data_IF_252860216139
#
_entry.id   IF_252860216139
#
_cell.length_a   1.000
_cell.length_b   1.000
_cell.length_c   1.000
_cell.angle_alpha   90.00
_cell.angle_beta   90.00
_cell.angle_gamma   90.00
#
_symmetry.space_group_name_H-M   'P 1'
#
loop_
_entity.id
_entity.type
_entity.pdbx_description
1 polymer ?
#
# COMPACT_ATOMS: atom_id res chain seq x y z
N UNK A 1 -33.72 2.55 -29.72
CA UNK A 1 -33.15 3.19 -28.87
C UNK A 1 -31.95 2.60 -28.25
N UNK A 2 -31.86 1.19 -28.57
CA UNK A 2 -30.49 0.26 -28.33
C UNK A 2 -29.14 0.95 -29.36
N UNK A 3 -29.19 1.04 -30.70
CA UNK A 3 -28.11 2.09 -31.14
C UNK A 3 -27.77 3.54 -30.77
N UNK A 4 -28.32 4.24 -30.29
CA UNK A 4 -27.75 5.63 -29.49
C UNK A 4 -27.37 4.94 -27.83
N UNK A 5 -27.80 4.15 -27.01
CA UNK A 5 -27.03 3.60 -26.31
C UNK A 5 -25.68 3.08 -26.57
N UNK A 6 -25.51 2.20 -27.34
CA UNK A 6 -24.71 1.47 -28.10
C UNK A 6 -23.49 2.64 -28.45
N UNK A 7 -23.54 3.71 -29.52
CA UNK A 7 -23.01 4.79 -30.10
C UNK A 7 -22.05 5.96 -28.82
N UNK A 8 -23.60 5.77 -27.95
CA UNK A 8 -23.12 6.67 -26.80
C UNK A 8 -21.71 6.08 -25.70
N UNK A 9 -21.97 4.63 -25.60
CA UNK A 9 -21.16 3.75 -24.87
C UNK A 9 -19.56 3.61 -25.81
N UNK A 10 -19.61 3.74 -26.73
CA UNK A 10 -18.46 3.82 -27.55
C UNK A 10 -17.66 4.80 -27.20
N UNK A 11 -18.44 6.08 -27.58
CA UNK A 11 -17.71 7.27 -27.10
C UNK A 11 -17.15 7.32 -25.90
N UNK A 12 -17.65 7.20 -24.82
CA UNK A 12 -17.37 7.48 -23.75
C UNK A 12 -16.00 6.06 -23.48
N UNK A 13 -16.12 5.20 -23.96
CA UNK A 13 -14.63 4.37 -23.76
C UNK A 13 -13.38 4.65 -24.70
N UNK A 14 -14.16 5.69 -26.00
CA UNK A 14 -13.16 5.69 -26.51
C UNK A 14 -12.55 7.18 -25.85
N UNK A 15 -13.76 8.21 -25.42
CA UNK A 15 -13.11 9.17 -24.18
C UNK A 15 -11.87 9.08 -23.30
N UNK A 16 -12.10 8.13 -22.53
CA UNK A 16 -11.48 6.86 -21.36
C UNK A 16 -10.22 6.62 -22.14
N UNK A 17 -10.32 5.81 -22.95
CA UNK A 17 -8.99 5.48 -23.67
C UNK A 17 -8.21 6.68 -24.21
N UNK A 18 -8.52 7.67 -24.09
CA UNK A 18 -7.47 8.74 -24.96
C UNK A 18 -7.33 9.60 -23.35
N UNK A 19 -8.08 10.02 -22.73
CA UNK A 19 -7.84 10.15 -21.56
C UNK A 19 -6.31 9.98 -20.44
N UNK A 20 -6.26 8.35 -20.67
CA UNK A 20 -5.95 7.18 -20.21
C UNK A 20 -4.35 7.58 -20.56
N UNK A 21 -4.64 7.64 -21.95
CA UNK A 21 -3.20 7.56 -22.77
C UNK A 21 -2.80 9.13 -22.65
N UNK A 22 -3.27 10.00 -22.60
CA UNK A 22 -2.79 11.65 -22.26
C UNK A 22 -2.43 11.78 -21.11
N UNK A 23 -3.13 11.09 -20.11
CA UNK A 23 -2.24 10.97 -18.64
C UNK A 23 -0.78 10.16 -18.67
N UNK A 24 -1.15 8.73 -19.26
CA UNK A 24 0.31 8.70 -19.45
C UNK A 24 1.42 8.96 -20.16
N UNK A 25 0.93 10.03 -20.96
CA UNK A 25 2.12 10.83 -21.83
C UNK A 25 2.59 11.77 -21.30
N UNK A 26 1.48 12.87 -20.69
CA UNK A 26 1.73 13.73 -19.67
C UNK A 26 2.62 12.76 -18.29
N UNK A 27 3.15 11.98 -17.91
CA UNK A 27 3.46 11.00 -16.87
C UNK A 27 4.91 10.74 -17.76
N UNK A 28 5.01 10.93 -18.90
CA UNK A 28 6.47 10.25 -19.73
C UNK A 28 6.98 11.76 -19.92
N UNK A 29 7.16 12.75 -19.89
CA UNK A 29 7.95 13.87 -19.58
C UNK A 29 8.42 14.66 -18.53
N UNK A 30 8.84 14.07 -17.67
CA UNK A 30 8.82 14.31 -16.01
C UNK A 30 10.63 14.23 -15.90
N UNK A 31 11.56 15.11 -15.99
CA UNK A 31 12.29 15.49 -16.01
C UNK A 31 13.12 14.02 -14.43
N UNK A 32 13.21 12.98 -14.83
CA UNK A 32 13.74 11.88 -14.52
C UNK A 32 15.36 11.81 -13.32
N UNK A 33 15.08 13.34 -12.77
CA UNK A 33 16.03 13.68 -11.84
C UNK A 33 15.85 12.10 -10.50
N UNK A 34 17.23 11.55 -10.14
CA UNK A 34 17.04 10.83 -9.26
C UNK A 34 16.37 11.24 -7.74
N UNK A 35 16.01 10.44 -6.83
CA UNK A 35 15.12 11.68 -5.53
C UNK A 35 16.62 12.24 -4.38
N UNK A 36 17.20 11.31 -4.70
CA UNK A 36 18.59 11.45 -4.21
C UNK A 36 19.43 12.69 -4.75
N UNK A 37 19.29 13.21 -6.10
CA UNK A 37 20.11 14.24 -6.53
C UNK A 37 18.76 15.83 -5.70
N UNK A 38 17.68 15.75 -6.26
CA UNK A 38 16.59 16.38 -5.90
C UNK A 38 16.82 16.78 -4.56
N UNK A 39 16.61 15.66 -3.54
CA UNK A 39 16.96 15.65 -2.09
C UNK A 39 17.70 16.33 -1.70
N UNK A 40 19.32 16.14 -2.43
CA UNK A 40 20.52 17.56 -1.85
C UNK A 40 20.50 18.42 -2.26
N UNK A 41 19.82 18.48 -3.46
CA UNK A 41 19.30 20.59 -3.93
C UNK A 41 18.93 20.94 -3.48
N UNK A 42 17.74 20.42 -2.90
CA UNK A 42 16.57 20.89 -1.40
C UNK A 42 17.33 21.22 -0.28
N UNK A 43 18.48 20.59 0.83
CA UNK A 43 18.93 20.61 1.33
C UNK A 43 19.97 21.51 1.17
N UNK A 44 20.69 21.82 0.06
CA UNK A 44 21.63 22.94 -0.57
C UNK A 44 20.73 24.33 -0.54
N UNK A 45 19.59 23.82 -0.61
CA UNK A 45 19.23 25.49 -0.96
C UNK A 45 18.50 26.00 0.30
N UNK A 46 17.80 24.73 1.21
CA UNK A 46 17.79 25.16 2.93
C UNK A 46 18.61 26.03 3.66
N UNK A 47 19.89 25.19 2.90
CA UNK A 47 21.01 26.01 3.72
C UNK A 47 21.46 27.51 3.03
N UNK A 48 20.89 27.63 2.33
CA UNK A 48 21.60 29.12 1.54
C UNK A 48 20.31 30.27 1.66
N UNK A 49 19.14 29.56 2.27
CA UNK A 49 18.06 30.44 2.81
C UNK A 49 17.49 30.76 0.96
N UNK A 50 17.26 29.92 0.11
CA UNK A 50 16.53 29.72 -1.02
C UNK A 50 15.07 28.97 -0.92
N UNK A 51 14.22 29.76 0.06
CA UNK A 51 12.91 28.83 0.36
C UNK A 51 12.42 28.55 -0.86
N UNK A 52 12.53 28.98 -2.28
CA UNK A 52 11.57 28.52 -3.59
C UNK A 52 12.38 27.96 -4.01
N UNK A 53 13.49 27.40 -3.71
CA UNK A 53 14.33 26.45 -4.10
C UNK A 53 14.45 25.47 -3.46
N UNK A 54 13.80 25.02 -2.49
CA UNK A 54 13.91 23.94 -1.21
C UNK A 54 12.44 23.36 -1.84
N UNK A 55 11.08 24.50 -1.95
CA UNK A 55 10.26 24.08 -2.14
C UNK A 55 10.07 23.16 -3.75
N UNK A 56 10.85 23.77 -4.44
CA UNK A 56 10.95 22.98 -6.33
C UNK A 56 11.74 21.84 -5.65
N UNK A 57 12.42 21.81 -5.04
CA UNK A 57 13.52 20.41 -5.22
C UNK A 57 13.05 19.04 -4.19
N UNK A 58 12.50 20.04 -2.76
CA UNK A 58 11.82 18.90 -2.23
C UNK A 58 10.61 18.22 -2.94
N UNK A 59 9.49 19.08 -3.24
CA UNK A 59 8.47 18.63 -3.80
C UNK A 59 8.62 17.55 -5.14
N UNK A 60 9.76 18.23 -5.98
CA UNK A 60 10.01 16.87 -7.09
C UNK A 60 11.08 15.95 -6.53
N UNK A 61 11.61 15.42 -5.38
CA UNK A 61 11.87 14.54 -4.37
C UNK A 61 10.97 13.65 -4.33
N UNK A 62 9.87 13.74 -3.66
CA UNK A 62 8.69 13.26 -3.01
C UNK A 62 7.85 12.24 -4.65
N UNK A 63 8.05 13.70 -5.26
CA UNK A 63 7.07 13.28 -6.59
C UNK A 63 7.83 11.90 -7.66
N UNK A 64 9.24 11.75 -7.41
CA UNK A 64 10.35 11.61 -8.43
C UNK A 64 10.22 10.05 -7.56
N UNK A 65 10.38 10.28 -6.29
CA UNK A 65 10.43 8.69 -5.30
C UNK A 65 8.81 8.31 -5.34
N UNK A 66 7.97 8.71 -5.33
CA UNK A 66 6.43 7.60 -5.52
C UNK A 66 6.46 7.38 -7.20
N UNK A 67 7.20 7.88 -8.16
CA UNK A 67 7.09 7.45 -9.81
C UNK A 67 7.47 6.21 -9.69
N UNK A 68 9.29 6.41 -8.55
CA UNK A 68 10.00 5.30 -8.39
C UNK A 68 9.00 3.78 -8.18
N UNK A 69 8.46 4.31 -6.98
CA UNK A 69 7.82 3.35 -6.23
C UNK A 69 6.52 2.82 -7.54
N UNK A 70 6.07 3.17 -8.26
CA UNK A 70 4.70 3.07 -9.33
C UNK A 70 5.51 2.64 -10.29
N UNK A 71 6.46 2.68 -10.86
CA UNK A 71 7.05 1.99 -11.87
C UNK A 71 7.82 0.59 -11.37
N UNK A 72 8.22 0.47 -9.88
CA UNK A 72 8.59 -0.82 -9.40
C UNK A 72 7.31 -1.64 -9.09
N UNK A 73 6.47 -1.38 -8.79
CA UNK A 73 4.91 -1.69 -8.71
C UNK A 73 4.15 -2.45 -9.93
N UNK A 74 4.13 -1.70 -10.97
CA UNK A 74 3.88 -2.27 -12.05
C UNK A 74 4.60 -2.94 -12.83
N UNK A 75 6.07 -2.91 -12.67
CA UNK A 75 6.75 -4.28 -13.42
C UNK A 75 6.73 -5.37 -12.39
N UNK A 76 6.64 -5.43 -11.46
CA UNK A 76 6.65 -6.63 -10.56
C UNK A 76 5.64 -6.98 -10.83
N UNK A 77 4.17 -6.31 -10.85
CA UNK A 77 2.92 -7.15 -10.98
C UNK A 77 2.81 -7.86 -12.44
N UNK A 78 2.91 -7.06 -13.15
CA UNK A 78 2.97 -7.31 -14.73
C UNK A 78 3.97 -8.56 -14.99
N UNK A 79 5.15 -8.65 -14.50
CA UNK A 79 6.03 -9.20 -14.86
C UNK A 79 5.79 -11.05 -13.87
N UNK A 80 5.05 -10.92 -12.90
CA UNK A 80 4.60 -11.65 -12.05
C UNK A 80 3.41 -12.36 -12.61
N UNK A 81 2.49 -11.65 -13.52
CA UNK A 81 1.01 -12.21 -14.06
C UNK A 81 1.66 -12.43 -15.60
N UNK A 82 2.56 -11.88 -16.44
CA UNK A 82 2.86 -12.71 -17.53
C UNK A 82 3.76 -13.68 -17.48
N UNK A 83 4.70 -14.01 -16.40
CA UNK A 83 5.29 -15.26 -15.97
C UNK A 83 5.17 -16.33 -14.64
N UNK A 84 3.73 -16.55 -14.70
CA UNK A 84 3.45 -16.99 -12.64
C UNK A 84 4.40 -18.68 -12.71
N UNK A 85 4.46 -18.23 -11.39
CA UNK A 85 5.12 -19.62 -10.63
C UNK A 85 4.07 -20.94 -10.57
N UNK A 86 4.20 -21.68 -11.93
CA UNK A 86 3.83 -23.12 -12.57
C UNK A 86 4.30 -24.00 -11.81
N UNK A 87 3.42 -24.33 -10.19
CA UNK A 87 2.96 -25.67 -9.92
C UNK A 87 1.90 -26.04 -9.98
N UNK A 88 2.14 -26.73 -11.61
CA UNK A 88 1.06 -27.32 -12.27
C UNK A 88 -0.04 -28.71 -11.25
N UNK A 89 -0.96 -28.25 -10.69
CA UNK A 89 -1.01 -29.37 -9.39
C UNK A 89 -1.62 -30.36 -9.70
N UNK A 90 -1.91 -30.16 -11.35
CA UNK A 90 -2.49 -32.03 -12.35
C UNK A 90 -1.83 -32.33 -12.68
N UNK A 91 0.08 -31.88 -12.37
CA UNK A 91 1.19 -32.93 -13.08
C UNK A 91 1.30 -33.99 -12.46
N UNK A 92 0.70 -35.06 -12.63
CA UNK A 92 0.71 -36.63 -11.85
C UNK A 92 2.37 -36.91 -10.98
N UNK A 93 2.21 -37.18 -9.95
CA UNK A 93 3.28 -37.31 -9.55
C UNK A 93 4.39 -37.99 -9.86
N UNK A 94 5.31 -37.84 -10.89
CA UNK A 94 5.94 -38.89 -11.97
C UNK A 94 6.71 -39.73 -11.40
N UNK A 95 5.81 -40.71 -11.26
CA UNK A 95 6.45 -42.19 -10.44
C UNK A 95 7.84 -42.80 -11.48
N UNK A 96 8.24 -42.40 -12.77
CA UNK A 96 9.10 -42.25 -13.39
C UNK A 96 10.50 -41.41 -12.92
N UNK A 97 10.97 -42.11 -11.89
CA UNK A 97 12.52 -41.36 -11.18
C UNK A 97 13.62 -41.68 -12.42
N UNK A 98 13.27 -41.21 -13.78
CA UNK A 98 14.59 -40.72 -14.41
C UNK A 98 15.03 -40.02 -14.50
N UNK A 99 16.73 -39.44 -14.14
CA UNK A 99 17.58 -38.66 -14.71
C UNK A 99 17.12 -37.85 -15.17
N UNK A 100 16.49 -37.98 -16.86
CA UNK A 100 15.51 -36.81 -17.25
C UNK A 100 14.38 -36.13 -16.57
N UNK A 101 13.63 -36.51 -16.21
CA UNK A 101 12.49 -36.13 -15.50
C UNK A 101 12.96 -34.88 -14.39
N UNK A 102 13.95 -35.16 -13.74
CA UNK A 102 14.07 -34.44 -12.27
C UNK A 102 14.80 -33.16 -13.42
N UNK A 103 16.07 -33.14 -14.45
CA UNK A 103 16.81 -31.85 -15.06
C UNK A 103 15.49 -30.99 -16.06
N UNK A 104 14.59 -31.56 -16.31
CA UNK A 104 13.02 -31.24 -16.81
C UNK A 104 12.33 -30.11 -15.98
N UNK A 105 12.06 -30.45 -14.56
CA UNK A 105 11.85 -29.98 -13.28
C UNK A 105 12.61 -28.62 -13.58
N UNK A 106 14.04 -29.48 -13.10
CA UNK A 106 14.83 -27.97 -12.93
C UNK A 106 15.07 -26.85 -14.30
N UNK A 107 14.81 -26.94 -15.81
CA UNK A 107 14.54 -26.17 -16.63
C UNK A 107 13.18 -25.70 -16.49
N UNK A 108 12.05 -26.43 -16.07
CA UNK A 108 11.04 -25.19 -16.43
C UNK A 108 11.05 -24.21 -14.91
N UNK A 109 11.02 -24.69 -13.91
CA UNK A 109 11.67 -23.74 -12.14
C UNK A 109 12.37 -22.42 -12.81
N UNK A 110 13.85 -22.76 -13.09
CA UNK A 110 14.87 -21.85 -13.07
C UNK A 110 14.52 -21.22 -14.77
N UNK A 111 13.69 -21.76 -15.77
CA UNK A 111 13.44 -20.80 -16.93
C UNK A 111 12.16 -20.32 -16.16
N UNK A 112 11.10 -19.84 -15.92
CA UNK A 112 10.41 -19.09 -15.14
C UNK A 112 11.10 -18.26 -14.82
N UNK A 113 12.21 -18.58 -13.86
CA UNK A 113 13.14 -17.56 -12.64
C UNK A 113 13.28 -16.64 -13.93
N UNK A 114 13.95 -17.34 -14.93
CA UNK A 114 15.12 -16.17 -15.91
C UNK A 114 14.65 -15.70 -16.39
N UNK A 115 12.78 -16.03 -17.00
CA UNK A 115 12.08 -15.21 -18.12
C UNK A 115 11.60 -14.08 -17.14
N UNK A 116 11.10 -14.07 -15.56
CA UNK A 116 10.36 -13.27 -15.39
C UNK A 116 11.87 -11.98 -14.55
N UNK A 117 13.07 -12.40 -14.67
CA UNK A 117 14.30 -11.72 -14.09
C UNK A 117 14.18 -10.69 -15.67
N UNK A 118 14.30 -11.24 -16.83
CA UNK A 118 14.51 -10.68 -17.71
C UNK A 118 13.39 -9.66 -17.71
N UNK A 119 12.04 -10.00 -17.67
CA UNK A 119 11.09 -9.15 -18.44
C UNK A 119 11.11 -7.72 -16.71
N UNK A 120 11.76 -7.87 -15.39
CA UNK A 120 11.55 -7.33 -14.69
C UNK A 120 13.10 -6.13 -14.94
N UNK A 121 14.54 -7.07 -15.82
CA UNK A 121 14.98 -5.93 -16.27
C UNK A 121 14.84 -4.98 -17.33
N UNK A 122 13.79 -5.64 -18.24
CA UNK A 122 13.53 -4.70 -19.22
C UNK A 122 12.58 -3.85 -18.58
N UNK A 123 11.63 -4.04 -17.83
CA UNK A 123 10.78 -3.07 -17.73
C UNK A 123 11.14 -2.13 -16.34
N UNK A 124 12.15 -2.42 -15.45
CA UNK A 124 12.88 -1.04 -14.56
C UNK A 124 13.12 -0.32 -15.40
N UNK A 125 13.98 -1.34 -16.51
CA UNK A 125 15.46 -0.26 -17.24
C UNK A 125 16.82 -0.23 -16.08
N UNK A 126 17.80 0.93 -16.63
CA UNK A 126 19.13 0.53 -15.80
C UNK A 126 19.32 1.02 -14.68
N UNK A 127 19.82 0.32 -13.73
CA UNK A 127 19.76 -0.39 -12.25
C UNK A 127 19.87 1.41 -11.79
N UNK A 128 21.41 2.05 -12.19
CA UNK A 128 21.44 4.30 -12.09
C UNK A 128 20.17 4.73 -12.01
N UNK A 129 19.19 4.36 -12.23
CA UNK A 129 17.99 5.61 -12.36
C UNK A 129 17.22 5.28 -11.36
N UNK A 130 17.44 4.10 -10.38
CA UNK A 130 16.27 3.17 -9.81
C UNK A 130 17.06 2.86 -8.52
N UNK A 131 18.27 3.54 -7.92
CA UNK A 131 18.42 3.05 -6.50
C UNK A 131 18.48 4.27 -5.86
N UNK A 132 18.01 4.17 -4.59
CA UNK A 132 17.87 5.10 -3.22
C UNK A 132 19.04 4.08 -2.70
N UNK A 133 19.63 5.35 -2.11
CA UNK A 133 20.45 4.89 -0.81
C UNK A 133 19.45 4.73 0.49
N UNK A 134 19.87 3.91 1.15
CA UNK A 134 19.16 3.14 2.56
C UNK A 134 19.02 4.11 3.36
N UNK A 135 19.75 4.99 3.77
CA UNK A 135 20.04 6.21 4.65
C UNK A 135 19.08 7.12 3.46
N UNK A 136 18.61 7.47 2.38
CA UNK A 136 17.67 8.24 2.34
C UNK A 136 16.38 7.65 1.82
N UNK A 137 15.78 6.19 2.11
CA UNK A 137 14.96 5.97 1.97
C UNK A 137 14.33 5.51 3.86
N UNK A 138 15.57 5.66 4.53
CA UNK A 138 14.78 6.51 6.21
C UNK A 138 14.41 7.90 5.89
N UNK A 139 15.22 8.51 5.53
CA UNK A 139 14.89 9.98 5.53
C UNK A 139 13.27 9.97 4.98
N UNK A 140 13.20 9.76 4.01
CA UNK A 140 11.36 9.99 3.36
C UNK A 140 10.56 8.70 4.03
N UNK A 141 11.24 7.45 4.75
CA UNK A 141 10.28 7.23 5.91
C UNK A 141 9.70 7.97 7.17
N UNK A 142 11.10 8.96 7.67
CA UNK A 142 10.73 9.33 8.74
C UNK A 142 10.19 10.86 8.23
N UNK A 143 9.91 11.15 6.78
CA UNK A 143 9.17 12.20 6.46
C UNK A 143 9.56 13.40 6.72
N UNK A 144 11.33 13.18 6.38
CA UNK A 144 12.10 14.15 6.34
C UNK A 144 11.82 15.79 5.26
N UNK A 145 11.57 15.21 4.32
CA UNK A 145 11.64 16.31 3.03
C UNK A 145 10.21 17.37 3.80
N UNK A 146 9.06 16.68 4.30
CA UNK A 146 8.37 17.87 5.09
C UNK A 146 8.36 18.41 5.93
N UNK A 147 9.40 17.99 7.11
CA UNK A 147 10.26 19.39 7.92
C UNK A 147 11.13 20.63 7.29
N UNK A 148 11.77 20.24 6.17
CA UNK A 148 12.22 21.38 5.34
C UNK A 148 10.91 21.85 4.31
N UNK A 149 9.78 21.41 3.81
CA UNK A 149 8.49 21.96 3.26
C UNK A 149 8.12 22.71 4.17
N UNK A 150 7.99 22.42 5.45
CA UNK A 150 7.04 23.34 6.02
C UNK A 150 7.53 24.83 6.14
N UNK A 151 9.33 25.05 6.82
CA UNK A 151 9.93 26.04 7.44
C UNK A 151 9.68 26.92 5.59
N UNK A 152 9.84 26.43 4.65
CA UNK A 152 10.25 26.70 3.33
C UNK A 152 8.90 27.63 3.02
N UNK A 153 7.35 27.12 2.98
CA UNK A 153 6.56 27.02 2.42
C UNK A 153 5.63 28.31 4.11
N UNK A 154 6.34 28.53 5.06
CA UNK A 154 6.18 29.49 5.86
C UNK A 154 6.79 30.49 5.51
N UNK A 155 7.98 31.01 5.22
CA UNK A 155 8.86 31.73 4.90
C UNK A 155 8.23 32.59 3.19
N UNK A 156 7.61 31.86 2.11
CA UNK A 156 6.91 32.33 1.34
C UNK A 156 5.87 32.70 1.39
N UNK A 157 5.09 33.01 2.71
CA UNK A 157 3.56 33.01 3.46
C UNK A 157 2.59 32.15 2.42
N UNK A 158 2.98 30.60 2.30
CA UNK A 158 1.61 29.66 1.77
C UNK A 158 1.66 28.75 3.33
N UNK A 159 0.62 29.58 4.09
CA UNK A 159 0.03 29.05 5.02
C UNK A 159 -0.49 27.50 5.29
N UNK A 160 -1.22 27.58 4.13
CA UNK A 160 -2.06 26.29 3.89
C UNK A 160 -0.83 24.79 4.16
N UNK A 161 -0.09 24.89 3.15
CA UNK A 161 0.91 24.26 2.48
C UNK A 161 1.90 23.81 3.67
N UNK A 162 2.40 24.76 4.97
CA UNK A 162 3.22 24.67 5.72
C UNK A 162 2.57 24.05 6.87
N UNK A 163 1.18 24.08 7.38
CA UNK A 163 0.30 23.41 8.25
C UNK A 163 0.71 21.57 7.62
N UNK A 164 -0.04 21.99 6.41
CA UNK A 164 0.20 20.55 5.94
C UNK A 164 1.40 19.89 5.93
N UNK A 165 2.31 20.27 5.51
CA UNK A 165 3.83 19.11 5.16
C UNK A 165 4.31 19.40 6.97
N UNK A 166 4.07 20.18 8.15
CA UNK A 166 4.18 20.26 9.49
C UNK A 166 3.33 18.95 10.27
N UNK A 167 2.57 19.12 9.87
CA UNK A 167 1.27 17.64 10.58
C UNK A 167 1.78 16.66 9.83
N UNK A 168 2.22 16.22 8.52
CA UNK A 168 2.56 15.54 8.07
C UNK A 168 4.30 14.55 8.34
N UNK A 169 4.88 15.79 8.59
CA UNK A 169 6.32 14.91 9.25
C UNK A 169 5.66 14.75 10.81
N UNK A 170 4.64 15.53 11.84
CA UNK A 170 4.71 15.14 12.83
C UNK A 170 3.90 13.77 13.21
N UNK A 171 2.88 13.29 12.44
CA UNK A 171 2.27 12.32 12.39
C UNK A 171 3.29 11.52 12.42
N UNK A 172 4.22 11.07 11.58
CA UNK A 172 5.59 10.18 11.21
C UNK A 172 6.86 10.10 12.66
N UNK A 173 6.64 11.53 13.35
CA UNK A 173 7.58 11.87 14.32
C UNK A 173 6.80 12.38 15.56
N UNK A 174 5.95 11.57 16.10
CA UNK A 174 5.04 12.08 17.06
C UNK A 174 5.70 12.77 18.49
N UNK A 175 7.11 12.42 18.65
CA UNK A 175 7.99 12.78 19.63
C UNK A 175 8.65 13.82 19.31
N UNK A 176 8.84 14.59 18.47
CA UNK A 176 9.76 15.40 18.22
C UNK A 176 9.03 17.32 18.61
N UNK A 177 9.35 17.75 19.27
CA UNK A 177 9.16 18.72 20.80
C UNK A 177 8.74 19.81 19.12
N UNK A 178 10.23 20.24 18.60
CA UNK A 178 9.96 21.65 17.76
C UNK A 178 8.91 21.41 17.22
N UNK A 179 8.77 20.30 16.20
CA UNK A 179 7.31 20.16 15.38
C UNK A 179 6.05 20.65 16.17
N UNK A 180 5.98 19.82 17.39
CA UNK A 180 4.84 20.16 18.64
C UNK A 180 4.39 21.33 18.60
N UNK A 181 5.61 22.28 19.16
CA UNK A 181 5.25 23.89 19.09
C UNK A 181 5.11 24.30 17.85
N UNK A 182 5.64 24.52 16.97
CA UNK A 182 5.27 24.78 15.53
C UNK A 182 3.68 24.46 14.84
N UNK A 183 2.95 23.61 15.28
CA UNK A 183 1.81 23.17 15.05
C UNK A 183 1.15 23.90 16.24
N UNK A 184 1.51 24.00 16.93
CA UNK A 184 0.74 24.69 18.35
C UNK A 184 0.61 26.07 17.91
N UNK A 185 1.57 26.80 17.74
CA UNK A 185 1.61 27.95 17.03
C UNK A 185 1.19 28.75 15.52
N UNK A 186 1.20 27.51 15.02
CA UNK A 186 0.31 27.33 13.25
C UNK A 186 -1.19 27.38 13.51
N UNK A 187 -1.98 26.87 14.81
CA UNK A 187 -3.48 26.82 15.61
C UNK A 187 -3.59 28.51 15.76
N UNK A 188 -2.80 29.30 16.11
CA UNK A 188 -2.93 30.69 16.54
C UNK A 188 -3.11 31.16 15.73
N UNK A 189 -2.66 30.98 14.77
CA UNK A 189 -2.19 32.00 13.25
C UNK A 189 -4.07 32.65 12.57
N UNK A 190 -4.17 33.54 12.12
CA UNK A 190 -5.10 34.05 11.92
C UNK A 190 -5.73 33.40 10.00
N UNK A 191 -5.74 32.93 9.63
CA UNK A 191 -6.38 32.27 8.21
C UNK A 191 -5.93 30.45 8.34
N UNK A 192 -5.58 29.79 9.36
CA UNK A 192 -5.08 28.54 9.29
C UNK A 192 -6.57 28.12 9.40
N UNK A 193 -6.83 27.22 9.21
CA UNK A 193 -8.21 26.15 9.31
C UNK A 193 -7.75 24.88 9.80
N UNK A 194 -8.70 24.19 10.38
CA UNK A 194 -8.65 23.05 10.97
C UNK A 194 -8.46 21.69 9.91
N UNK A 195 -9.24 22.07 8.78
CA UNK A 195 -8.73 21.40 7.46
C UNK A 195 -7.02 21.50 6.46
N UNK A 196 -6.51 22.33 7.37
CA UNK A 196 -5.26 22.65 6.91
C UNK A 196 -4.37 21.14 7.68
N UNK A 197 -4.88 21.12 8.63
CA UNK A 197 -3.81 19.94 9.23
C UNK A 197 -4.43 18.89 8.86
N UNK A 198 -3.77 17.98 7.28
CA UNK A 198 -3.79 17.03 7.06
C UNK A 198 -2.63 15.89 6.76
N UNK A 199 -2.58 15.19 6.84
CA UNK A 199 -1.70 13.92 6.20
C UNK A 199 -1.38 13.75 5.14
N UNK A 200 -0.25 14.19 4.64
CA UNK A 200 0.00 13.88 2.86
C UNK A 200 0.10 12.66 2.35
N UNK A 201 0.65 12.04 3.55
CA UNK A 201 1.22 10.30 3.33
C UNK A 201 0.04 9.40 3.86
N UNK A 202 -1.51 9.79 4.76
CA UNK A 202 -1.94 9.52 4.80
C UNK A 202 -2.62 8.20 3.99
N UNK A 203 -2.23 6.76 4.41
CA UNK A 203 -3.07 5.16 3.67
C UNK A 203 -4.25 5.30 3.67
N UNK A 204 -4.63 5.02 2.43
CA UNK A 204 -6.36 5.55 2.01
C UNK A 204 -7.29 4.10 3.06
N UNK A 205 -6.77 3.22 3.24
CA UNK A 205 -7.44 1.80 3.67
C UNK A 205 -7.71 2.12 5.12
N UNK A 206 -6.81 2.70 5.69
CA UNK A 206 -6.41 2.98 7.46
C UNK A 206 -7.72 4.63 7.61
N UNK A 207 -7.50 5.38 6.62
CA UNK A 207 -8.60 6.61 6.58
C UNK A 207 -9.67 6.18 6.53
N UNK A 208 -10.29 5.42 6.05
CA UNK A 208 -11.80 4.74 5.34
C UNK A 208 -12.06 3.83 6.61
N UNK A 209 -11.30 3.39 7.15
CA UNK A 209 -11.53 2.56 8.50
C UNK A 209 -11.68 3.29 9.76
N UNK A 210 -10.76 4.33 10.30
CA UNK A 210 -10.90 5.05 11.20
C UNK A 210 -12.41 6.14 10.96
N UNK A 211 -12.55 6.50 9.35
CA UNK A 211 -14.18 6.98 9.64
C UNK A 211 -15.21 5.86 9.58
N UNK A 212 -14.83 4.74 8.86
CA UNK A 212 -16.18 4.09 9.39
C UNK A 212 -16.44 3.53 10.59
N UNK A 213 -15.37 2.97 11.33
CA UNK A 213 -15.26 3.05 12.92
C UNK A 213 -16.02 4.14 13.69
N UNK A 214 -15.44 5.26 13.31
CA UNK A 214 -16.23 6.61 14.14
C UNK A 214 -17.64 6.78 14.03
N UNK A 215 -18.35 6.78 13.02
CA UNK A 215 -19.93 6.96 12.08
C UNK A 215 -20.13 5.87 12.80
N UNK A 216 -19.96 4.31 12.97
CA UNK A 216 -19.97 3.16 13.67
C UNK A 216 -20.44 4.05 15.12
N UNK A 217 -19.49 3.65 15.45
CA UNK A 217 -19.52 4.32 17.04
C UNK A 217 -20.29 5.91 17.77
N UNK A 218 -20.90 6.77 16.79
CA UNK A 218 -21.72 7.55 16.87
C UNK A 218 -23.22 6.65 16.40
N UNK A 219 -23.48 6.01 16.30
CA UNK A 219 -24.64 5.22 16.18
C UNK A 219 -25.25 5.66 14.80
N UNK A 220 -24.16 5.74 13.37
CA UNK A 220 -24.29 5.90 12.17
C UNK A 220 -24.51 4.83 11.14
N UNK A 221 -24.64 3.72 11.60
CA UNK A 221 -24.03 2.65 10.54
C UNK A 221 -24.49 2.62 9.39
N UNK A 222 -25.91 3.16 9.01
CA UNK A 222 -25.91 3.28 7.22
C UNK A 222 -24.65 3.89 6.64
N UNK A 223 -24.19 5.27 7.23
CA UNK A 223 -23.17 5.89 6.83
C UNK A 223 -21.66 4.96 7.04
N UNK A 224 -21.56 4.30 8.04
CA UNK A 224 -20.11 3.69 8.33
C UNK A 224 -20.19 2.71 6.85
N UNK A 225 -21.16 1.93 6.98
CA UNK A 225 -20.99 0.48 5.60
C UNK A 225 -20.15 1.24 4.75
N UNK A 226 -20.85 2.38 3.97
CA UNK A 226 -19.56 2.38 2.42
C UNK A 226 -18.44 2.73 3.23
N UNK A 227 -17.89 3.17 4.27
CA UNK A 227 -16.51 3.64 4.43
C UNK A 227 -15.54 2.29 5.16
N UNK A 228 -16.32 1.71 5.78
CA UNK A 228 -15.84 0.12 6.14
C UNK A 228 -15.77 -0.69 4.89
N UNK A 229 -16.52 -1.15 3.79
CA UNK A 229 -16.38 -1.48 2.24
C UNK A 229 -14.98 -0.82 1.88
N UNK A 230 -15.15 0.54 1.69
CA UNK A 230 -13.86 0.97 1.42
C UNK A 230 -12.83 0.91 1.55
N UNK A 231 -12.36 0.62 2.86
CA UNK A 231 -11.64 0.44 3.74
C UNK A 231 -10.92 -0.91 3.74
N UNK A 232 -11.88 -1.75 3.02
CA UNK A 232 -11.52 -3.68 2.82
C UNK A 232 -11.01 -3.40 1.63
N UNK A 233 -11.23 -2.70 0.83
CA UNK A 233 -10.99 -2.47 -0.92
C UNK A 233 -9.66 -2.09 -1.02
N UNK A 234 -9.43 -1.33 -0.38
CA UNK A 234 -8.22 -0.37 -0.25
C UNK A 234 -7.68 -1.17 0.54
N UNK A 235 -7.53 -2.00 1.35
CA UNK A 235 -6.41 -3.10 2.14
C UNK A 235 -6.04 -3.80 1.46
N UNK A 236 -6.76 -4.77 0.41
CA UNK A 236 -6.50 -5.63 -0.41
C UNK A 236 -5.68 -4.83 -1.51
N UNK A 237 -5.98 -3.95 -1.88
CA UNK A 237 -5.31 -3.44 -3.03
C UNK A 237 -3.80 -3.40 -2.34
N UNK A 238 -3.37 -2.62 -1.31
CA UNK A 238 -2.39 -2.07 -0.40
C UNK A 238 -1.60 -3.18 0.29
N UNK A 239 -2.22 -4.61 0.40
CA UNK A 239 -1.90 -5.75 0.56
C UNK A 239 -1.06 -5.92 -0.77
N UNK A 240 -1.35 -6.00 -1.52
CA UNK A 240 -0.57 -6.66 -2.93
C UNK A 240 0.03 -5.84 -3.28
N UNK A 241 0.32 -4.36 -3.83
CA UNK A 241 1.37 -3.76 -3.44
C UNK A 241 2.51 -3.61 -2.29
N UNK A 242 2.15 -4.11 -1.08
CA UNK A 242 3.50 -4.46 -0.35
C UNK A 242 3.99 -5.64 -0.84
N UNK A 243 2.86 -6.52 -0.90
CA UNK A 243 3.97 -8.26 -1.41
C UNK A 243 4.68 -8.15 -2.64
N UNK A 244 4.17 -7.14 -3.77
CA UNK A 244 4.70 -7.35 -4.72
C UNK A 244 6.16 -6.27 -4.85
N UNK A 245 6.18 -5.49 -3.76
CA UNK A 245 7.26 -4.68 -3.58
C UNK A 245 8.03 -5.04 -2.42
N UNK A 246 8.03 -6.09 -2.20
CA UNK A 246 9.08 -7.48 -1.24
C UNK A 246 9.60 -8.22 -2.00
N UNK A 247 9.78 -8.31 -3.31
CA UNK A 247 11.09 -8.61 -4.69
C UNK A 247 12.01 -7.99 -4.55
N UNK A 248 12.39 -7.22 -3.60
CA UNK A 248 13.57 -6.17 -3.31
C UNK A 248 15.03 -7.14 -4.01
N UNK A 249 15.99 -5.67 -4.14
CA UNK A 249 17.46 -6.53 -3.13
C UNK A 249 17.30 -7.47 -2.35
N UNK A 250 18.24 -8.29 -2.19
CA UNK A 250 18.54 -8.91 -0.88
C UNK A 250 19.60 -7.69 -0.01
N UNK A 251 18.83 -7.68 1.40
CA UNK A 251 19.49 -6.82 2.33
C UNK A 251 20.53 -7.71 2.66
N UNK A 252 21.84 -7.22 2.91
CA UNK A 252 22.71 -7.67 3.72
C UNK A 252 22.49 -7.62 5.26
N UNK A 253 21.62 -8.46 6.50
CA UNK A 253 21.92 -7.36 8.16
C UNK A 253 23.40 -7.02 8.10
N UNK A 254 23.16 -5.53 7.98
CA UNK A 254 24.81 -5.28 8.50
C UNK A 254 25.88 -5.29 7.60
N UNK A 255 26.69 -5.16 8.77
CA UNK A 255 28.62 -5.52 8.42
C UNK A 255 28.67 -6.91 7.61
N UNK A 256 27.67 -7.80 7.74
CA UNK A 256 27.39 -9.40 7.41
C UNK A 256 27.77 -9.31 5.85
N UNK A 257 28.00 -8.43 4.73
CA UNK A 257 27.99 -8.29 3.18
C UNK A 257 29.60 -9.08 3.90
N UNK A 258 30.84 -8.48 4.34
CA UNK A 258 32.06 -9.04 4.06
C UNK A 258 31.92 -10.29 4.38
N UNK A 259 31.67 -10.89 4.76
CA UNK A 259 31.58 -12.50 5.59
C UNK A 259 30.37 -13.20 4.98
N UNK A 260 29.91 -12.85 3.85
CA UNK A 260 28.53 -13.21 3.36
C UNK A 260 29.31 -14.00 2.38
N UNK A 261 29.40 -15.93 2.91
CA UNK A 261 30.12 -16.72 1.94
C UNK A 261 28.98 -17.97 1.60
N UNK A 262 27.88 -17.49 0.33
CA UNK A 262 26.79 -18.49 0.60
C UNK A 262 27.26 -19.26 -0.84
N UNK A 263 27.32 -20.70 -0.98
CA UNK A 263 27.17 -21.22 -2.19
C UNK A 263 25.54 -20.82 -2.75
N UNK A 264 25.45 -21.03 -3.90
CA UNK A 264 24.16 -20.56 -5.43
C UNK A 264 22.29 -21.45 -4.29
N UNK A 265 22.37 -22.35 -3.68
CA UNK A 265 21.09 -22.50 -2.86
C UNK A 265 21.23 -22.15 -1.91
N UNK A 266 22.46 -21.97 -1.20
CA UNK A 266 21.96 -20.87 0.62
C UNK A 266 21.92 -19.32 -0.21
N UNK A 267 22.10 -18.89 -1.02
CA UNK A 267 21.73 -17.67 -1.81
C UNK A 267 20.57 -17.34 -2.36
N UNK A 268 20.13 -18.31 -3.06
CA UNK A 268 19.03 -18.82 -3.61
C UNK A 268 17.43 -18.34 -1.95
N UNK A 269 18.22 -19.11 -1.37
CA UNK A 269 17.16 -19.77 -0.50
C UNK A 269 17.32 -18.67 0.68
N UNK A 270 18.16 -17.67 1.33
CA UNK A 270 18.14 -17.05 2.22
C UNK A 270 17.42 -15.80 1.32
N UNK A 271 17.79 -15.44 -0.46
CA UNK A 271 16.81 -14.36 -0.73
C UNK A 271 15.01 -14.43 -0.64
N UNK A 272 14.69 -16.13 -1.20
CA UNK A 272 13.39 -15.93 -0.50
C UNK A 272 12.67 -16.59 0.64
N UNK A 273 13.99 -16.69 1.84
CA UNK A 273 13.18 -16.35 3.02
C UNK A 273 13.09 -14.76 3.36
N UNK A 274 13.80 -13.94 2.97
CA UNK A 274 13.68 -12.46 3.28
C UNK A 274 11.95 -12.34 2.67
N UNK A 275 12.15 -12.45 0.83
CA UNK A 275 11.24 -12.33 0.10
C UNK A 275 10.00 -12.89 0.80
N UNK A 276 10.01 -13.72 1.29
CA UNK A 276 8.69 -14.46 1.80
C UNK A 276 8.32 -13.80 3.41
N UNK A 277 9.73 -13.75 4.17
CA UNK A 277 9.65 -12.74 5.67
C UNK A 277 8.95 -11.18 5.24
N UNK A 278 8.86 -10.41 4.53
CA UNK A 278 8.56 -9.20 3.92
C UNK A 278 7.01 -9.78 3.77
N UNK A 279 6.83 -10.72 2.52
CA UNK A 279 5.53 -10.79 2.19
C UNK A 279 4.30 -10.87 3.35
N UNK A 280 4.78 -11.31 4.37
CA UNK A 280 4.08 -12.32 5.60
C UNK A 280 3.55 -10.74 6.39
N UNK A 281 4.99 -10.27 6.62
CA UNK A 281 4.94 -9.04 7.51
C UNK A 281 3.98 -7.88 6.93
N UNK A 282 3.33 -7.83 5.84
CA UNK A 282 2.81 -6.52 5.20
C UNK A 282 1.34 -6.73 5.50
N UNK A 283 1.15 -7.48 6.25
CA UNK A 283 -0.30 -7.55 7.73
C UNK A 283 -0.31 -6.37 8.81
N UNK A 284 1.34 -7.02 9.25
CA UNK A 284 1.68 -5.40 10.18
C UNK A 284 2.00 -4.71 9.64
N UNK A 285 2.61 -4.27 8.70
CA UNK A 285 3.12 -2.47 8.08
C UNK A 285 1.74 -2.24 7.79
N UNK A 286 0.46 -2.72 6.82
CA UNK A 286 -0.41 -2.53 6.52
C UNK A 286 -1.70 -1.54 7.99
N UNK A 287 -1.24 -2.86 9.16
CA UNK A 287 -1.98 -2.50 10.50
C UNK A 287 -1.10 -1.21 11.33
N UNK A 288 0.42 -0.83 10.78
CA UNK A 288 1.16 -0.11 11.75
C UNK A 288 0.72 1.55 11.12
N UNK A 289 0.45 2.12 12.20
CA UNK A 289 -0.06 3.84 12.16
C UNK A 289 1.77 4.71 12.95
N UNK A 290 2.15 5.35 12.11
CA UNK A 290 3.16 6.23 12.63
C UNK A 290 2.94 6.75 14.33
N UNK A 291 1.74 7.03 14.20
CA UNK A 291 1.59 7.60 15.51
C UNK A 291 1.24 6.81 16.66
N UNK A 292 1.58 5.35 16.56
CA UNK A 292 1.22 3.86 17.85
C UNK A 292 2.84 3.80 17.48
N UNK A 293 2.77 3.05 18.80
CA UNK A 293 4.10 2.27 19.11
C UNK A 293 3.77 0.92 18.10
N UNK A 294 2.61 0.35 18.55
CA UNK A 294 1.84 -1.30 18.40
C UNK A 294 1.37 -1.07 17.30
N UNK A 295 0.62 -2.13 15.78
CA UNK A 295 0.41 -1.68 15.09
C UNK A 295 -1.26 -1.94 15.29
N UNK A 296 -2.43 -2.01 15.09
CA UNK A 296 -3.53 -2.72 15.35
C UNK A 296 -3.23 -4.23 15.36
N UNK A 297 -3.81 -4.62 16.72
CA UNK A 297 -4.35 -6.26 16.64
C UNK A 297 -5.57 -6.14 15.80
N UNK A 298 -5.12 -7.38 15.38
CA UNK A 298 -6.43 -8.10 14.43
C UNK A 298 -6.99 -6.83 13.60
N UNK A 299 -5.82 -6.34 12.54
CA UNK A 299 -6.65 -5.08 12.30
C UNK A 299 -7.57 -5.59 10.65
N UNK A 300 -7.29 -6.95 9.93
CA UNK A 300 -7.99 -7.05 8.53
C UNK A 300 -9.41 -7.86 9.99
N UNK A 301 -9.18 -8.80 10.64
CA UNK A 301 -10.36 -9.58 11.05
C UNK A 301 -11.58 -8.00 11.69
N UNK A 302 -10.85 -7.12 11.79
CA UNK A 302 -11.69 -6.13 12.47
C UNK A 302 -12.64 -5.46 11.61
N UNK A 303 -11.84 -5.33 10.37
CA UNK A 303 -13.10 -4.65 9.46
C UNK A 303 -14.03 -5.57 9.24
N UNK A 304 -14.18 -7.06 9.22
CA UNK A 304 -15.56 -7.77 9.32
C UNK A 304 -16.18 -7.60 10.14
N UNK A 305 -15.44 -8.13 11.26
CA UNK A 305 -16.39 -7.52 12.72
C UNK A 305 -17.18 -6.16 12.71
N UNK A 306 -16.42 -5.17 12.88
CA UNK A 306 -17.11 -3.80 11.93
C UNK A 306 -18.48 -3.85 11.20
N UNK A 307 -18.07 -4.39 10.14
CA UNK A 307 -19.06 -4.62 8.81
C UNK A 307 -20.30 -5.90 9.38
N UNK A 308 -20.53 -6.93 9.95
CA UNK A 308 -21.10 -7.70 10.14
C UNK A 308 -22.18 -6.97 11.39
N UNK A 309 -21.55 -5.72 12.39
CA UNK A 309 -22.26 -5.53 13.42
C UNK A 309 -23.29 -3.81 12.49
N UNK A 310 -22.79 -3.21 11.57
CA UNK A 310 -23.08 -2.60 10.80
C UNK A 310 -24.05 -3.09 9.89
N UNK A 311 -23.94 -3.88 9.19
CA UNK A 311 -24.91 -4.50 8.49
C UNK A 311 -25.98 -4.99 8.98
N UNK A 312 -26.17 -5.70 10.08
CA UNK A 312 -27.45 -5.79 11.43
C UNK A 312 -28.13 -4.75 11.58
N UNK A 313 -27.24 -3.36 11.95
CA UNK A 313 -27.66 -2.66 12.30
C UNK A 313 -28.95 -1.86 11.36
N UNK A 314 -28.57 -2.47 10.17
CA UNK A 314 -29.60 -1.42 8.92
C UNK A 314 -30.15 -2.94 8.20
N UNK A 315 -30.28 -4.14 8.78
CA UNK A 315 -31.37 -5.10 8.71
C UNK A 315 -31.01 -5.79 7.58
N UNK A 316 -29.84 -5.77 7.03
CA UNK A 316 -28.48 -6.47 5.97
C UNK A 316 -28.32 -8.04 6.51
N UNK A 317 -28.99 -8.90 6.68
CA UNK A 317 -28.26 -9.96 7.54
C UNK A 317 -27.71 -10.95 6.08
N UNK A 318 -28.38 -11.28 5.06
CA UNK A 318 -27.16 -11.21 4.25
C UNK A 318 -25.60 -11.32 4.39
N UNK A 319 -25.39 -10.09 4.36
CA UNK A 319 -23.85 -9.43 4.65
C UNK A 319 -23.47 -9.54 6.07
N UNK A 320 -24.13 -9.47 6.89
CA UNK A 320 -23.73 -9.77 8.25
C UNK A 320 -23.57 -11.13 8.41
N UNK A 321 -23.93 -11.95 7.68
CA UNK A 321 -23.58 -13.63 7.96
C UNK A 321 -22.50 -13.74 7.05
N UNK A 322 -22.16 -13.24 5.87
CA UNK A 322 -21.06 -13.14 5.27
C UNK A 322 -19.76 -12.65 6.06
N UNK A 323 -19.82 -11.66 6.56
CA UNK A 323 -18.98 -10.74 7.04
C UNK A 323 -18.67 -11.95 8.49
N UNK A 324 -19.96 -12.51 9.46
CA UNK A 324 -19.24 -12.77 10.28
C UNK A 324 -18.64 -14.33 10.47
N UNK A 325 -19.00 -15.48 8.78
CA UNK A 325 -18.50 -16.34 8.41
C UNK A 325 -16.96 -16.05 7.88
N UNK A 326 -16.92 -14.85 7.49
CA UNK A 326 -15.46 -14.70 7.06
C UNK A 326 -14.23 -13.89 8.53
N UNK A 327 -14.97 -13.42 9.05
CA UNK A 327 -14.37 -13.29 10.57
C UNK A 327 -13.55 -14.68 11.19
N UNK A 328 -14.78 -15.48 11.26
CA UNK A 328 -14.54 -16.94 11.65
C UNK A 328 -13.63 -17.41 10.85
N UNK A 329 -13.34 -17.25 10.16
CA UNK A 329 -12.19 -17.75 9.09
C UNK A 329 -10.61 -17.75 9.70
N UNK A 330 -10.82 -16.44 10.58
CA UNK A 330 -9.54 -15.80 11.62
C UNK A 330 -9.43 -16.87 13.00
N UNK A 331 -10.61 -16.93 13.48
CA UNK A 331 -11.26 -16.73 14.67
C UNK A 331 -12.31 -18.06 14.72
N UNK A 332 -11.87 -19.27 14.45
CA UNK A 332 -13.47 -20.49 14.49
C UNK A 332 -14.04 -20.26 15.80
N UNK A 333 -13.06 -20.37 16.84
CA UNK A 333 -13.96 -20.69 18.01
C UNK A 333 -14.13 -19.42 18.90
N UNK A 334 -14.46 -18.12 18.08
CA UNK A 334 -14.83 -17.15 18.74
C UNK A 334 -16.34 -17.06 19.18
N UNK A 335 -16.53 -17.22 20.54
CA UNK A 335 -17.94 -17.22 20.99
C UNK A 335 -19.01 -16.72 20.61
N UNK A 336 -18.66 -15.29 20.99
CA UNK A 336 -18.81 -14.36 20.62
C UNK A 336 -19.82 -13.99 19.02
N UNK A 337 -19.12 -14.00 18.29
CA UNK A 337 -19.08 -14.26 16.81
C UNK A 337 -19.88 -15.55 16.70
N UNK A 338 -19.55 -16.72 16.80
CA UNK A 338 -20.30 -17.76 16.69
C UNK A 338 -22.06 -17.36 17.13
N UNK A 339 -22.22 -16.68 18.37
CA UNK A 339 -23.67 -16.66 18.63
C UNK A 339 -24.41 -15.11 17.86
N UNK A 340 -23.26 -14.61 17.25
CA UNK A 340 -24.09 -13.72 16.31
C UNK A 340 -24.50 -14.13 14.76
N UNK A 341 -23.30 -14.96 14.47
CA UNK A 341 -23.72 -15.93 13.30
C UNK A 341 -25.30 -16.45 13.24
N UNK A 342 -25.34 -16.78 14.44
CA UNK A 342 -26.83 -17.76 14.84
C UNK A 342 -28.21 -17.20 14.46
N UNK A 343 -27.70 -16.11 15.53
CA UNK A 343 -28.87 -14.80 15.01
C UNK A 343 -29.05 -14.69 14.24
N UNK A 344 -28.16 -13.54 13.24
CA UNK A 344 -28.35 -13.61 12.10
C UNK A 344 -28.99 -14.45 10.88
N UNK A 345 -28.80 -16.12 10.74
CA UNK A 345 -29.18 -16.96 10.46
C UNK A 345 -30.27 -17.05 10.30
N UNK A 346 -30.79 -16.75 12.04
CA UNK A 346 -32.23 -17.52 12.21
C UNK A 346 -32.90 -16.41 11.80
N UNK A 347 -32.58 -14.63 11.43
CA UNK A 347 -33.29 -13.69 11.75
C UNK A 347 -33.70 -13.91 9.62
N UNK A 348 -32.45 -14.31 9.05
CA UNK A 348 -32.50 -14.66 7.70
C UNK A 348 -33.69 -15.52 7.23
N UNK A 349 -33.50 -16.99 8.00
CA UNK A 349 -34.02 -18.22 7.94
C UNK A 349 -32.37 -19.34 7.29
N UNK A 350 -32.69 -20.04 7.73
CA UNK A 350 -31.89 -21.36 8.23
C UNK A 350 -31.54 -21.51 6.60
N UNK A 351 -32.65 -22.26 5.59
CA UNK A 351 -32.43 -22.60 3.90
C UNK A 351 -31.60 -21.05 3.08
N UNK A 352 -31.77 -19.97 3.46
CA UNK A 352 -31.32 -18.91 2.58
C UNK A 352 -29.64 -18.33 3.14
N UNK A 353 -29.50 -18.56 4.20
CA UNK A 353 -28.54 -18.98 5.40
C UNK A 353 -26.97 -19.84 4.48
N UNK A 354 -27.58 -20.90 4.76
CA UNK A 354 -26.89 -22.40 4.11
C UNK A 354 -26.14 -21.65 2.99
N UNK A 355 -26.49 -21.11 1.99
CA UNK A 355 -26.06 -20.52 0.71
C UNK A 355 -25.39 -19.60 0.79
N UNK A 356 -25.18 -19.01 2.06
CA UNK A 356 -23.85 -17.75 2.00
C UNK A 356 -22.65 -18.48 2.86
N UNK A 357 -21.62 -18.04 1.55
CA UNK A 357 -20.08 -18.14 1.86
C UNK A 357 -19.52 -17.00 2.83
N UNK A 358 -18.36 -17.38 3.53
CA UNK A 358 -17.28 -16.16 3.13
C UNK A 358 -17.12 -15.40 2.32
N UNK A 359 -16.38 -14.21 2.19
CA UNK A 359 -15.58 -13.73 1.36
C UNK A 359 -14.64 -13.96 1.34
N UNK A 360 -14.25 -14.52 0.26
CA UNK A 360 -13.00 -15.23 -0.27
C UNK A 360 -12.36 -14.00 -1.23
#
# INVERSE_FOLDING_TARGET
MAARLLKLLTTLLAVTSAASRAHAKSEAEWDLSAPDVLFAEGTAAYARGDWPGVVLSMERALRSRAALRALRLRCRTRCAADFPWELDPDSPPSLMRGSGTAALHDLRFFGGLLHRAACLRRCLGPPAAHSLSEELELEFHKRSPYNYLQVAYFKINKLEKAVAAAHTFFVGNPEHMEMRQNLDYYQTMSGVKEADFKDLEAKPHMDEFRLGVRLYSEEQPQEAVPHLEAALQEYFVADEECRALCEGPYDYDGYNYLEYNADLFQAITDHYVQVLSCKQNCVTELASHPSREKPFEDFLPSHYNYLQFAYYNIGNYTQAIECAKTYLLFFPNDEVMNQNLAYYTAMLGEEQASSIGPRE
#
